data_IF_791248833968
#
_entry.id   IF_791248833968
#
_cell.length_a   1.000
_cell.length_b   1.000
_cell.length_c   1.000
_cell.angle_alpha   90.00
_cell.angle_beta   90.00
_cell.angle_gamma   90.00
#
_symmetry.space_group_name_H-M   'P 1'
#
loop_
_entity.id
_entity.type
_entity.pdbx_description
1 polymer ?
#
# COMPACT_ATOMS: atom_id res chain seq x y z
N UNK A 1 -12.18 -0.56 94.64
CA UNK A 1 -13.03 -2.12 94.48
C UNK A 1 -12.41 -1.90 92.91
N UNK A 2 -11.68 -2.62 92.19
CA UNK A 2 -11.45 -3.14 90.88
C UNK A 2 -11.08 -2.73 89.78
N UNK A 3 -9.86 -2.48 89.43
CA UNK A 3 -9.50 -2.72 88.32
C UNK A 3 -10.27 -3.72 87.52
N UNK A 4 -9.39 -4.22 85.85
CA UNK A 4 -8.84 -3.33 84.61
C UNK A 4 -9.59 -3.99 82.94
N UNK A 5 -9.13 -3.52 82.28
CA UNK A 5 -8.58 -3.77 80.97
C UNK A 5 -9.09 -2.85 80.00
N UNK A 6 -9.29 -2.70 78.55
CA UNK A 6 -8.19 -2.76 77.75
C UNK A 6 -8.91 -2.44 76.25
N UNK A 7 -8.47 -1.59 75.34
CA UNK A 7 -8.35 -0.77 74.60
C UNK A 7 -8.94 -1.85 72.75
N UNK A 8 -10.02 -1.36 72.34
CA UNK A 8 -9.56 -1.71 70.52
C UNK A 8 -9.65 -0.24 69.34
N UNK A 9 -8.41 -0.18 69.06
CA UNK A 9 -7.63 0.30 67.70
C UNK A 9 -8.79 0.07 66.83
N UNK A 10 -9.33 0.37 65.82
CA UNK A 10 -9.89 0.00 64.68
C UNK A 10 -9.06 0.60 63.60
N UNK A 11 -8.71 -0.22 62.83
CA UNK A 11 -7.90 -0.39 62.09
C UNK A 11 -8.78 -0.12 60.79
N UNK A 12 -9.02 0.92 59.81
CA UNK A 12 -9.80 1.12 58.60
C UNK A 12 -9.05 0.87 57.26
N UNK A 13 -8.84 -0.02 56.88
CA UNK A 13 -8.30 -0.30 55.56
C UNK A 13 -9.79 0.29 54.90
N UNK A 14 -9.38 1.06 53.66
CA UNK A 14 -10.13 1.12 52.42
C UNK A 14 -9.04 1.24 51.47
N UNK A 15 -8.95 -0.31 50.80
CA UNK A 15 -8.07 -0.71 49.42
C UNK A 15 -8.73 -0.27 48.41
N UNK A 16 -7.67 1.10 48.21
CA UNK A 16 -7.95 1.48 46.29
C UNK A 16 -7.57 0.73 45.28
N UNK A 17 -8.19 -0.05 44.74
CA UNK A 17 -8.51 -1.32 43.68
C UNK A 17 -7.89 -0.34 42.66
N UNK A 18 -6.67 -0.30 42.32
CA UNK A 18 -6.19 0.20 40.74
C UNK A 18 -6.25 -1.00 39.91
N UNK A 19 -7.31 -0.63 39.10
CA UNK A 19 -7.39 -1.75 37.83
C UNK A 19 -6.37 -1.30 36.91
N UNK A 20 -5.49 -1.01 36.98
CA UNK A 20 -4.33 -0.91 35.57
C UNK A 20 -4.63 -2.35 34.90
N UNK A 21 -5.49 -1.71 33.62
CA UNK A 21 -5.74 -2.53 33.00
C UNK A 21 -4.29 -2.29 31.81
N UNK A 22 -2.90 -2.98 32.22
CA UNK A 22 -2.01 -2.91 31.13
C UNK A 22 -2.36 -4.11 29.70
N UNK A 23 -2.87 -3.41 28.93
CA UNK A 23 -2.82 -3.92 27.45
C UNK A 23 -1.51 -4.24 27.23
N UNK A 24 -1.13 -5.32 27.70
CA UNK A 24 0.12 -5.95 26.83
C UNK A 24 -0.38 -6.32 25.91
N UNK A 25 0.42 -5.64 24.81
CA UNK A 25 0.20 -5.54 23.20
C UNK A 25 1.54 -6.96 23.00
N UNK A 26 0.87 -8.04 22.94
CA UNK A 26 2.02 -9.17 23.16
C UNK A 26 2.78 -9.19 21.73
N UNK A 27 4.05 -8.60 21.93
CA UNK A 27 5.07 -8.86 20.73
C UNK A 27 5.19 -10.14 19.65
N UNK A 28 4.22 -11.48 19.92
CA UNK A 28 4.05 -12.01 18.72
C UNK A 28 3.03 -11.44 17.80
N UNK A 29 1.97 -10.82 17.99
CA UNK A 29 0.96 -10.34 16.94
C UNK A 29 1.78 -9.56 15.81
N UNK A 30 3.00 -8.92 15.99
CA UNK A 30 3.63 -8.17 14.88
C UNK A 30 4.48 -8.43 13.85
N UNK A 31 5.00 -9.94 14.40
CA UNK A 31 5.41 -10.45 13.21
C UNK A 31 5.23 -10.60 12.06
N UNK A 32 5.55 -10.88 11.06
CA UNK A 32 4.90 -11.03 9.72
C UNK A 32 5.06 -12.55 10.27
N UNK A 33 4.15 -13.83 8.71
CA UNK A 33 3.84 -14.95 8.75
C UNK A 33 3.91 -15.09 7.59
N UNK A 34 5.85 -15.63 6.35
CA UNK A 34 5.87 -15.86 5.14
C UNK A 34 4.55 -16.83 4.65
N UNK A 35 4.31 -16.45 3.57
CA UNK A 35 3.59 -17.16 2.64
C UNK A 35 1.94 -16.43 3.10
N UNK A 36 1.89 -15.52 4.00
CA UNK A 36 0.59 -15.51 4.50
C UNK A 36 0.18 -13.84 4.18
N UNK A 37 -1.01 -13.47 4.27
CA UNK A 37 -1.99 -12.28 4.33
C UNK A 37 -2.12 -11.77 5.23
N UNK A 38 -1.36 -10.94 6.02
CA UNK A 38 -2.30 -10.73 7.76
C UNK A 38 -2.51 -9.09 7.61
N UNK A 39 -4.01 -8.89 8.15
CA UNK A 39 -4.67 -7.67 8.40
C UNK A 39 -4.05 -7.64 9.74
N UNK A 40 -3.41 -5.88 8.95
CA UNK A 40 -2.92 -5.02 9.86
C UNK A 40 -3.74 -3.50 9.82
N UNK A 41 -3.30 -2.56 11.15
CA UNK A 41 -3.76 -1.34 11.08
C UNK A 41 -3.04 -0.52 11.53
N UNK A 42 -2.68 1.22 11.42
CA UNK A 42 -1.28 2.10 11.33
C UNK A 42 -2.27 3.41 11.72
N UNK A 43 -1.24 3.79 12.65
CA UNK A 43 -2.12 5.20 12.45
C UNK A 43 -0.81 6.14 11.97
N UNK A 44 -0.82 6.93 10.66
CA UNK A 44 -0.24 7.56 9.96
C UNK A 44 -0.46 8.93 10.04
N UNK A 45 0.40 10.28 10.26
CA UNK A 45 0.88 11.34 10.15
C UNK A 45 0.07 12.00 9.21
N UNK A 46 -0.31 12.48 8.23
CA UNK A 46 -0.95 13.33 7.22
C UNK A 46 -1.89 14.47 7.17
N UNK A 47 -1.58 15.84 5.78
CA UNK A 47 -2.02 16.77 6.59
C UNK A 47 -2.06 17.38 7.81
N UNK A 48 -1.05 16.97 8.79
CA UNK A 48 -1.02 17.36 10.72
C UNK A 48 -2.18 16.96 11.76
N UNK A 49 -2.49 15.87 10.24
CA UNK A 49 -4.17 14.61 11.53
C UNK A 49 -3.52 13.51 11.44
N UNK A 50 -3.58 12.50 12.67
CA UNK A 50 -3.21 11.00 12.77
C UNK A 50 -4.78 10.67 12.05
N UNK A 51 -4.14 9.48 10.84
CA UNK A 51 -5.38 8.82 10.30
C UNK A 51 -4.89 7.35 9.80
N UNK A 52 -5.83 6.56 10.63
CA UNK A 52 -6.16 5.09 10.93
C UNK A 52 -6.02 4.74 9.28
N UNK A 53 -5.18 4.07 8.85
CA UNK A 53 -5.26 3.10 7.87
C UNK A 53 -4.82 1.15 7.78
N UNK A 54 -6.14 1.05 7.33
CA UNK A 54 -6.23 -1.00 7.24
C UNK A 54 -5.44 -1.22 6.00
N UNK A 55 -4.78 -2.29 6.20
CA UNK A 55 -4.19 -2.99 5.10
C UNK A 55 -3.97 -4.36 5.21
N UNK A 56 -3.76 -5.21 4.18
CA UNK A 56 -3.22 -6.21 4.18
C UNK A 56 -1.45 -6.22 4.10
N UNK A 57 -1.20 -7.06 5.20
CA UNK A 57 0.43 -7.35 4.27
C UNK A 57 1.15 -8.89 4.54
N UNK A 58 1.27 -9.18 2.97
CA UNK A 58 2.08 -10.00 2.38
C UNK A 58 3.36 -10.03 2.36
N UNK A 59 3.95 -10.93 3.38
CA UNK A 59 5.36 -11.25 2.69
C UNK A 59 5.97 -12.73 2.16
N UNK A 60 6.96 -12.73 1.32
CA UNK A 60 6.93 -13.93 0.31
C UNK A 60 7.19 -15.36 1.14
N UNK A 61 6.87 -16.47 1.06
CA UNK A 61 7.47 -17.45 2.11
C UNK A 61 8.81 -17.56 2.35
N UNK A 62 9.96 -17.21 1.32
CA UNK A 62 11.26 -17.37 2.08
C UNK A 62 11.92 -15.72 2.49
N UNK A 63 10.59 -14.86 2.97
CA UNK A 63 11.01 -14.09 4.19
C UNK A 63 11.81 -14.66 5.29
N UNK A 64 12.54 -14.15 5.58
CA UNK A 64 13.46 -14.42 6.94
C UNK A 64 13.77 -13.16 7.78
N UNK A 65 13.70 -12.07 7.03
CA UNK A 65 13.83 -10.83 7.74
C UNK A 65 15.38 -10.53 7.81
N UNK A 66 16.50 -11.23 6.99
CA UNK A 66 17.55 -10.85 6.63
C UNK A 66 17.95 -10.38 5.73
N UNK A 67 17.23 -10.85 4.44
CA UNK A 67 17.64 -10.44 2.68
C UNK A 67 16.29 -9.35 2.56
N UNK A 68 17.04 -7.88 1.87
CA UNK A 68 16.41 -7.03 1.79
C UNK A 68 15.48 -7.43 0.60
N UNK A 69 14.11 -7.26 0.26
CA UNK A 69 12.95 -7.32 -0.34
C UNK A 69 12.59 -5.90 -1.23
N UNK A 70 11.86 -6.31 -2.52
CA UNK A 70 11.22 -5.29 -2.84
C UNK A 70 9.60 -5.27 -2.70
N UNK A 71 9.70 -3.92 -2.27
CA UNK A 71 7.84 -3.60 -1.85
C UNK A 71 7.23 -3.36 -3.03
N UNK A 72 6.03 -4.03 -3.21
CA UNK A 72 4.50 -3.38 -3.97
C UNK A 72 3.53 -2.93 -2.98
N UNK A 73 3.00 -1.73 -3.44
CA UNK A 73 2.13 -1.28 -2.87
C UNK A 73 1.01 -1.36 -4.26
N UNK A 74 -0.18 -2.23 -3.49
CA UNK A 74 -1.25 -2.14 -4.33
C UNK A 74 -2.48 -1.38 -4.04
N UNK A 75 -3.20 -0.88 -4.96
CA UNK A 75 -4.30 0.13 -4.62
C UNK A 75 -5.52 -0.68 -5.48
N UNK A 76 -6.55 -0.58 -4.69
CA UNK A 76 -7.82 -1.34 -5.32
C UNK A 76 -8.93 -0.36 -6.22
N UNK A 77 -9.60 -0.73 -6.90
CA UNK A 77 -10.91 0.44 -7.26
C UNK A 77 -12.00 0.49 -6.40
N UNK A 78 -12.93 1.57 -7.42
CA UNK A 78 -13.64 1.82 -6.18
C UNK A 78 -14.61 0.97 -5.66
N UNK A 79 -14.75 -0.33 -5.98
CA UNK A 79 -16.11 -1.36 -5.51
C UNK A 79 -15.49 -2.06 -4.26
N UNK A 80 -14.12 -1.59 -4.35
CA UNK A 80 -13.34 -2.64 -3.13
C UNK A 80 -13.52 -1.51 -1.75
N UNK A 81 -13.81 -0.22 -1.65
CA UNK A 81 -13.44 0.51 -1.01
C UNK A 81 -15.00 0.01 0.57
N UNK A 82 -14.46 0.62 1.75
CA UNK A 82 -15.37 0.49 2.78
C UNK A 82 -14.41 0.40 3.98
N UNK A 83 -14.92 -0.81 5.20
CA UNK A 83 -14.42 -1.17 6.07
C UNK A 83 -14.37 -3.22 6.34
N UNK A 84 -14.59 -3.40 5.47
CA UNK A 84 -14.62 -4.68 5.43
C UNK A 84 -12.89 -5.19 4.36
N UNK A 85 -12.31 -5.07 5.03
CA UNK A 85 -11.14 -5.66 4.44
C UNK A 85 -11.03 -6.40 3.65
N UNK A 86 -11.77 -7.92 3.50
CA UNK A 86 -11.33 -8.90 2.37
C UNK A 86 -11.85 -8.42 1.08
N UNK A 87 -12.55 -7.17 1.01
CA UNK A 87 -12.89 -6.83 -0.35
C UNK A 87 -11.44 -6.57 -1.08
N UNK A 88 -10.42 -5.86 -0.28
CA UNK A 88 -9.45 -5.92 -1.11
C UNK A 88 -8.50 -7.45 -1.45
N UNK A 89 -9.07 -8.17 -1.51
CA UNK A 89 -8.43 -9.36 -1.64
C UNK A 89 -9.37 -10.05 -3.21
N UNK A 90 -10.03 -9.09 -3.77
CA UNK A 90 -10.63 -9.99 -4.94
C UNK A 90 -10.33 -9.56 -6.25
N UNK A 91 -9.06 -8.78 -6.38
CA UNK A 91 -8.72 -8.61 -7.46
C UNK A 91 -7.03 -8.57 -7.65
N UNK A 92 -6.35 -8.62 -8.37
CA UNK A 92 -4.86 -7.66 -8.42
C UNK A 92 -3.85 -8.68 -7.68
N UNK A 93 -2.73 -8.03 -7.01
CA UNK A 93 -1.80 -8.52 -6.43
C UNK A 93 -2.12 -9.65 -5.26
N UNK A 94 -3.38 -9.22 -4.20
CA UNK A 94 -3.90 -10.02 -3.15
C UNK A 94 -4.45 -11.13 -3.72
N UNK A 95 -5.04 -11.57 -4.46
CA UNK A 95 -6.01 -12.55 -5.15
C UNK A 95 -5.19 -13.55 -5.06
N UNK A 96 -3.48 -13.23 -5.84
CA UNK A 96 -2.88 -13.96 -6.94
C UNK A 96 -1.81 -14.54 -5.30
N UNK A 97 -1.21 -13.78 -4.60
CA UNK A 97 -0.92 -14.44 -3.21
C UNK A 97 -1.55 -15.36 -2.38
N UNK A 98 -2.71 -15.46 -2.68
CA UNK A 98 -3.85 -16.24 -1.64
C UNK A 98 -3.39 -17.48 -2.13
N UNK A 99 -2.25 -18.00 -3.70
CA UNK A 99 -1.98 -19.32 -4.30
C UNK A 99 -0.78 -19.42 -4.41
N UNK A 100 -0.11 -18.61 -4.83
CA UNK A 100 1.31 -17.37 -5.36
C UNK A 100 2.11 -17.27 -3.74
N UNK A 101 2.66 -18.04 -3.12
CA UNK A 101 2.90 -17.89 -1.63
C UNK A 101 4.58 -17.54 -1.87
N UNK A 102 5.27 -17.62 -3.04
CA UNK A 102 6.61 -17.03 -3.27
C UNK A 102 6.51 -15.92 -4.43
N UNK A 103 5.67 -15.19 -4.48
CA UNK A 103 5.45 -13.83 -4.80
C UNK A 103 6.46 -13.03 -4.67
N UNK A 104 7.57 -12.29 -5.63
CA UNK A 104 8.76 -11.71 -5.48
C UNK A 104 8.57 -10.45 -4.19
N UNK A 105 7.45 -9.91 -4.36
CA UNK A 105 7.41 -8.68 -3.48
C UNK A 105 6.53 -8.80 -1.97
N UNK A 106 7.43 -8.17 -1.49
CA UNK A 106 6.58 -7.67 -0.04
C UNK A 106 5.35 -6.55 -0.60
N UNK A 107 4.08 -7.33 -0.41
CA UNK A 107 2.93 -6.45 -1.03
C UNK A 107 1.98 -5.69 0.38
N UNK A 108 2.00 -4.41 0.07
CA UNK A 108 1.33 -3.90 0.69
C UNK A 108 -0.27 -3.02 -0.24
N UNK A 109 -1.08 -3.43 0.86
CA UNK A 109 -2.42 -3.21 0.02
C UNK A 109 -3.49 -2.78 1.01
N UNK A 110 -3.90 -1.40 0.91
CA UNK A 110 -4.43 -0.92 1.91
C UNK A 110 -6.05 -1.16 1.70
N UNK A 111 -7.05 -0.42 2.09
CA UNK A 111 -8.16 0.23 1.93
C UNK A 111 -9.14 1.26 2.02
N UNK A 112 -9.39 1.75 1.09
CA UNK A 112 -9.49 3.08 1.49
C UNK A 112 -11.24 2.98 1.51
N UNK A 113 -11.20 3.83 2.79
CA UNK A 113 -12.66 4.31 3.17
C UNK A 113 -14.05 4.42 2.36
N UNK A 114 -15.29 4.24 3.18
CA UNK A 114 -16.37 4.31 2.15
C UNK A 114 -16.67 5.73 2.03
N UNK A 115 -16.63 6.21 0.56
CA UNK A 115 -17.17 7.50 0.03
C UNK A 115 -15.95 8.02 0.00
N UNK A 116 -14.88 8.12 0.23
CA UNK A 116 -13.43 8.83 -0.05
C UNK A 116 -12.73 8.31 -1.08
N UNK A 117 -11.62 8.96 -1.87
CA UNK A 117 -10.81 8.34 -2.51
C UNK A 117 -9.43 8.21 -1.92
N UNK A 118 -8.36 8.00 -2.88
CA UNK A 118 -7.06 7.82 -2.65
C UNK A 118 -6.42 9.07 -1.97
N UNK A 119 -6.15 9.23 -1.03
CA UNK A 119 -4.96 10.03 -0.16
C UNK A 119 -3.56 10.22 -0.38
N UNK A 120 -2.93 10.49 -1.20
CA UNK A 120 -1.69 9.88 -1.44
C UNK A 120 -0.63 10.30 -0.62
N UNK A 121 -0.69 10.79 0.38
CA UNK A 121 -0.10 11.29 1.49
C UNK A 121 -0.09 10.51 2.78
N UNK A 122 -0.97 9.86 3.19
CA UNK A 122 -1.68 8.77 3.29
C UNK A 122 -0.86 7.37 2.97
N UNK A 123 -1.26 7.16 1.99
CA UNK A 123 -0.13 6.44 1.25
C UNK A 123 1.24 6.28 1.30
N UNK A 124 2.04 7.47 0.86
CA UNK A 124 3.56 7.52 0.84
C UNK A 124 3.77 7.29 2.65
N UNK A 125 3.13 7.92 3.73
CA UNK A 125 3.59 7.21 5.44
C UNK A 125 3.23 6.08 5.76
N UNK A 126 2.23 5.66 5.11
CA UNK A 126 1.86 3.93 5.37
C UNK A 126 3.23 2.84 4.91
N UNK A 127 3.68 3.12 3.32
CA UNK A 127 4.87 2.61 2.52
C UNK A 127 6.25 2.82 3.52
N UNK A 128 6.29 3.99 3.94
CA UNK A 128 7.49 4.32 5.22
C UNK A 128 7.38 3.56 6.21
N UNK A 129 6.07 3.62 6.61
CA UNK A 129 6.07 2.86 7.86
C UNK A 129 5.95 1.29 7.54
N UNK A 130 5.67 0.56 6.83
CA UNK A 130 5.49 -0.68 6.42
C UNK A 130 7.61 -0.82 6.55
N UNK A 131 7.90 -0.08 5.01
CA UNK A 131 9.74 -0.55 5.03
C UNK A 131 10.48 0.10 5.92
N UNK A 132 10.33 0.69 7.27
CA UNK A 132 10.91 0.54 8.32
C UNK A 132 10.62 -0.50 9.33
N UNK A 133 9.29 -0.98 9.35
CA UNK A 133 9.33 -2.16 10.08
C UNK A 133 9.80 -3.72 9.54
N UNK A 134 9.98 -3.80 8.44
CA UNK A 134 10.36 -4.73 6.99
C UNK A 134 11.68 -4.72 6.60
N UNK A 135 12.39 -5.86 6.03
CA UNK A 135 13.48 -5.45 5.27
C UNK A 135 13.03 -5.53 3.95
N UNK A 136 12.59 -4.06 3.69
CA UNK A 136 12.51 -3.43 2.16
C UNK A 136 13.91 -2.86 1.56
N UNK A 137 13.89 -3.19 0.33
CA UNK A 137 15.18 -2.83 -0.34
C UNK A 137 14.42 -1.45 -1.15
N UNK A 138 14.44 -0.30 -0.51
CA UNK A 138 13.67 1.23 -0.52
C UNK A 138 14.01 1.57 -2.18
N UNK A 139 14.65 1.04 -2.79
CA UNK A 139 15.57 0.92 -4.31
C UNK A 139 14.39 0.58 -5.18
N UNK A 140 13.75 -0.46 -4.79
CA UNK A 140 12.76 -1.44 -5.61
C UNK A 140 11.49 -1.63 -4.63
N UNK A 141 10.88 -0.29 -4.51
CA UNK A 141 9.77 -0.10 -4.41
C UNK A 141 8.88 0.31 -5.40
N UNK A 142 7.94 -0.42 -5.77
CA UNK A 142 7.23 -0.07 -6.62
C UNK A 142 5.07 -0.08 -6.06
N UNK A 143 4.51 0.78 -7.54
CA UNK A 143 3.18 1.20 -6.91
C UNK A 143 2.13 0.61 -8.54
N UNK A 144 1.31 -0.42 -7.60
CA UNK A 144 0.46 -0.68 -8.82
C UNK A 144 -1.20 -0.42 -8.37
N UNK A 145 -2.25 -0.30 -9.64
CA UNK A 145 -3.43 -0.45 -9.57
C UNK A 145 -4.45 -0.24 -10.39
N UNK A 146 -5.89 -0.22 -9.91
CA UNK A 146 -6.68 -0.47 -10.72
C UNK A 146 -7.49 0.59 -10.75
N UNK A 147 -8.35 0.92 -11.62
CA UNK A 147 -9.63 2.15 -11.53
C UNK A 147 -9.16 3.25 -11.19
N UNK A 148 -10.07 3.22 -9.66
CA UNK A 148 -9.70 4.23 -8.95
C UNK A 148 -7.86 4.18 -8.27
N UNK A 149 -8.20 3.00 -8.43
CA UNK A 149 -6.78 2.50 -7.75
C UNK A 149 -5.33 3.09 -9.05
N UNK A 150 -5.74 3.05 -9.96
CA UNK A 150 -4.69 3.52 -11.03
C UNK A 150 -4.36 4.69 -11.18
N UNK A 151 -5.38 5.77 -10.72
CA UNK A 151 -5.21 6.99 -10.52
C UNK A 151 -4.55 7.35 -9.14
N UNK A 152 -4.62 6.70 -8.19
CA UNK A 152 -4.14 6.80 -6.84
C UNK A 152 -2.51 6.67 -7.42
N UNK A 153 -2.41 5.51 -8.48
CA UNK A 153 -1.09 5.22 -8.70
C UNK A 153 -0.25 6.37 -9.41
N UNK A 154 -0.91 7.15 -10.55
CA UNK A 154 -0.45 8.02 -11.11
C UNK A 154 0.09 9.19 -10.29
N UNK A 155 -1.36 9.28 -9.65
CA UNK A 155 -1.03 10.46 -8.46
C UNK A 155 -0.17 10.38 -7.55
N UNK A 156 0.43 9.06 -7.14
CA UNK A 156 1.52 9.07 -6.14
C UNK A 156 2.57 9.15 -7.08
N UNK A 157 2.65 8.60 -7.68
CA UNK A 157 4.01 8.33 -8.60
C UNK A 157 4.51 10.03 -9.04
N UNK A 158 3.28 10.76 -9.46
CA UNK A 158 3.64 12.75 -9.72
C UNK A 158 3.87 13.45 -8.45
N UNK A 159 2.99 12.98 -7.53
CA UNK A 159 3.04 13.60 -6.29
C UNK A 159 4.87 13.40 -5.45
N UNK A 160 5.47 12.19 -5.80
CA UNK A 160 6.55 11.55 -4.97
C UNK A 160 7.12 11.59 -5.97
N UNK A 161 8.00 11.76 -6.82
CA UNK A 161 8.64 11.55 -7.78
C UNK A 161 10.54 10.67 -7.01
N UNK A 162 10.71 9.81 -7.71
CA UNK A 162 11.60 9.17 -7.30
C UNK A 162 11.32 8.28 -5.82
N UNK A 163 10.45 7.82 -5.46
CA UNK A 163 10.03 7.55 -3.81
C UNK A 163 9.55 5.77 -4.80
N UNK A 164 9.58 5.90 -5.37
CA UNK A 164 8.70 4.45 -5.98
C UNK A 164 9.49 4.26 -7.80
N UNK A 165 10.30 3.46 -7.63
CA UNK A 165 11.31 2.64 -8.99
C UNK A 165 10.61 2.18 -10.33
N UNK A 166 9.84 2.17 -10.30
CA UNK A 166 8.42 2.26 -11.29
C UNK A 166 7.23 1.51 -10.42
N UNK A 167 6.08 2.10 -11.86
CA UNK A 167 4.55 2.13 -11.58
C UNK A 167 4.01 1.15 -12.74
N UNK A 168 2.52 0.22 -12.31
CA UNK A 168 1.78 0.18 -13.22
C UNK A 168 0.79 0.76 -12.76
N UNK A 169 0.07 2.01 -13.59
CA UNK A 169 -1.03 2.19 -13.64
C UNK A 169 -2.16 1.51 -14.46
N UNK A 170 -3.36 1.23 -14.15
CA UNK A 170 -4.12 -0.11 -14.78
C UNK A 170 -5.33 0.85 -15.01
N UNK A 171 -6.47 0.66 -15.99
CA UNK A 171 -7.40 1.64 -16.20
C UNK A 171 -7.82 3.00 -15.49
N UNK A 172 -6.89 3.93 -15.55
CA UNK A 172 -6.96 5.39 -14.89
C UNK A 172 -6.06 6.65 -15.36
N UNK A 173 -6.08 7.80 -15.23
CA UNK A 173 -5.55 9.07 -15.37
C UNK A 173 -5.06 9.63 -14.47
N UNK A 174 -4.26 10.58 -14.67
CA UNK A 174 -3.59 11.61 -14.27
C UNK A 174 -3.66 13.06 -14.31
N UNK A 175 -2.93 13.56 -13.65
CA UNK A 175 -2.43 15.01 -13.86
C UNK A 175 -1.21 15.42 -15.17
N UNK A 176 -2.55 15.55 -16.56
CA UNK A 176 -0.84 15.61 -17.41
C UNK A 176 0.01 16.73 -17.00
N UNK A 177 -0.16 18.04 -16.68
CA UNK A 177 0.46 19.37 -15.85
C UNK A 177 1.34 18.81 -15.42
N UNK A 178 1.34 17.61 -14.48
CA UNK A 178 2.25 17.38 -13.69
C UNK A 178 3.52 16.24 -14.37
N UNK A 179 3.26 16.09 -15.74
CA UNK A 179 3.86 15.07 -16.47
C UNK A 179 5.40 15.72 -16.49
N UNK A 180 6.05 16.59 -16.09
CA UNK A 180 7.36 16.64 -15.75
C UNK A 180 7.94 15.90 -14.55
N UNK A 181 7.42 15.41 -13.35
CA UNK A 181 7.66 15.22 -12.66
C UNK A 181 7.82 13.51 -12.74
N UNK A 182 7.56 13.08 -13.95
CA UNK A 182 7.09 11.40 -13.88
C UNK A 182 8.15 11.13 -15.36
N UNK A 183 9.08 11.71 -15.86
CA UNK A 183 10.18 11.87 -17.17
C UNK A 183 11.16 10.72 -16.60
N UNK A 184 11.36 10.31 -15.46
CA UNK A 184 12.33 9.56 -15.13
C UNK A 184 12.48 8.61 -14.36
N UNK A 185 10.82 8.57 -14.54
CA UNK A 185 10.30 7.23 -13.99
C UNK A 185 9.59 6.45 -14.60
N UNK A 186 10.17 5.31 -14.53
CA UNK A 186 9.97 4.15 -15.50
C UNK A 186 8.11 3.56 -15.00
N UNK A 187 7.21 3.85 -16.26
CA UNK A 187 6.01 3.44 -16.06
C UNK A 187 5.45 2.07 -17.12
N UNK A 188 4.68 1.43 -16.38
CA UNK A 188 4.23 0.46 -17.66
C UNK A 188 2.47 0.40 -17.51
N UNK A 189 1.71 1.34 -18.35
CA UNK A 189 0.38 1.53 -18.08
C UNK A 189 -0.25 0.46 -19.16
N UNK A 190 -1.51 0.15 -18.07
CA UNK A 190 -2.74 -0.91 -19.00
C UNK A 190 -3.98 -0.21 -19.60
N UNK A 191 -5.02 0.01 -20.27
CA UNK A 191 -5.98 -0.08 -20.35
C UNK A 191 -6.83 -1.12 -22.00
N UNK A 192 -8.06 -1.11 -20.98
CA UNK A 192 -8.84 -1.77 -22.52
C UNK A 192 -9.00 -0.15 -23.28
N UNK A 193 -9.43 -0.44 -24.46
CA UNK A 193 -9.77 0.41 -25.62
C UNK A 193 -11.33 0.57 -26.10
N UNK A 194 -11.68 -0.57 -25.09
CA UNK A 194 -13.45 -0.31 -25.32
C UNK A 194 -14.12 -0.56 -23.68
N UNK A 195 -13.00 0.41 -23.04
CA UNK A 195 -13.39 0.62 -21.43
C UNK A 195 -14.49 1.84 -21.22
N UNK A 196 -15.99 1.45 -21.04
CA UNK A 196 -16.83 1.93 -21.22
C UNK A 196 -16.96 2.86 -19.49
N UNK A 197 -15.87 2.78 -18.82
CA UNK A 197 -16.20 3.23 -17.58
C UNK A 197 -14.91 4.81 -17.35
N UNK A 198 -13.92 4.01 -17.79
CA UNK A 198 -12.81 5.11 -17.85
C UNK A 198 -12.32 5.43 -19.32
N UNK A 199 -12.29 6.12 -19.85
CA UNK A 199 -11.66 6.36 -21.08
C UNK A 199 -10.19 6.08 -21.25
N UNK A 200 -10.11 4.85 -22.28
CA UNK A 200 -8.72 4.58 -22.41
C UNK A 200 -7.87 6.23 -22.53
N UNK A 201 -8.34 7.27 -23.57
CA UNK A 201 -7.70 8.75 -23.82
C UNK A 201 -7.19 8.94 -22.21
N UNK A 202 -7.71 8.74 -21.09
CA UNK A 202 -6.76 9.07 -19.96
C UNK A 202 -5.31 8.38 -20.02
N UNK A 203 -5.63 7.62 -20.12
CA UNK A 203 -4.50 6.85 -19.95
C UNK A 203 -2.81 7.46 -21.30
N UNK A 204 -3.85 7.51 -22.69
CA UNK A 204 -3.23 7.89 -23.78
C UNK A 204 -2.52 9.11 -23.50
N UNK A 205 -2.99 10.36 -22.89
CA UNK A 205 -3.34 11.52 -22.86
C UNK A 205 -2.10 11.60 -21.45
N UNK A 206 -1.77 10.71 -20.58
CA UNK A 206 -0.86 10.77 -19.67
C UNK A 206 0.81 10.12 -20.32
N UNK A 207 0.76 9.13 -21.26
CA UNK A 207 1.67 9.01 -21.74
C UNK A 207 2.30 10.16 -22.96
N UNK A 208 1.58 10.69 -23.50
CA UNK A 208 1.63 11.29 -24.53
C UNK A 208 2.23 12.91 -23.96
N UNK A 209 1.72 13.10 -22.80
CA UNK A 209 1.82 14.57 -21.73
C UNK A 209 3.42 14.31 -21.44
N UNK A 210 4.06 13.15 -20.86
CA UNK A 210 5.30 12.74 -20.46
C UNK A 210 6.08 12.55 -21.22
N UNK A 211 6.01 11.87 -22.70
CA UNK A 211 6.74 12.18 -24.12
C UNK A 211 7.11 13.75 -24.29
N UNK A 212 5.85 14.32 -24.52
CA UNK A 212 6.17 15.91 -24.68
C UNK A 212 7.08 16.77 -23.98
N UNK A 213 7.14 16.54 -22.61
CA UNK A 213 7.81 16.55 -21.72
C UNK A 213 9.30 15.95 -21.21
N UNK A 214 9.92 14.87 -22.13
CA UNK A 214 11.05 14.55 -22.30
C UNK A 214 11.10 13.37 -21.76
N UNK A 215 10.22 12.58 -21.47
CA UNK A 215 10.49 10.72 -20.78
C UNK A 215 10.32 9.90 -22.27
N UNK A 216 10.77 9.32 -21.73
CA UNK A 216 11.20 8.13 -22.29
C UNK A 216 10.64 6.50 -22.12
N UNK A 217 10.76 6.64 -20.43
CA UNK A 217 10.83 5.61 -19.45
C UNK A 217 9.26 5.25 -19.60
N UNK A 218 8.10 5.43 -19.88
CA UNK A 218 6.49 5.55 -19.64
C UNK A 218 6.17 4.51 -21.33
N UNK A 219 5.36 3.86 -20.92
CA UNK A 219 4.63 2.95 -21.84
C UNK A 219 3.17 2.73 -22.09
N UNK A 220 2.38 2.13 -23.02
CA UNK A 220 1.23 2.13 -22.61
C UNK A 220 0.42 0.53 -23.30
N UNK A 221 -0.16 -0.43 -22.37
CA UNK A 221 -0.26 -1.03 -23.62
C UNK A 221 -1.75 -1.27 -23.63
N UNK A 222 -2.47 -1.34 -24.64
CA UNK A 222 -3.98 -1.31 -25.21
C UNK A 222 -4.19 -2.55 -25.37
N UNK A 223 -5.47 -2.98 -24.76
CA UNK A 223 -5.97 -4.00 -25.35
C UNK A 223 -7.25 -3.94 -25.95
N UNK A 224 -7.07 -4.71 -26.94
CA UNK A 224 -8.11 -4.52 -28.17
C UNK A 224 -9.77 -5.08 -27.53
N UNK A 225 -10.64 -4.35 -27.87
CA UNK A 225 -12.39 -4.95 -27.37
C UNK A 225 -12.22 -5.47 -26.02
N UNK A 226 -11.57 -4.84 -25.20
CA UNK A 226 -11.68 -5.21 -23.71
C UNK A 226 -12.33 -3.76 -23.43
N UNK A 227 -13.07 -4.11 -22.29
CA UNK A 227 -13.64 -3.50 -21.19
C UNK A 227 -12.96 -2.80 -19.78
N UNK A 228 -13.41 -2.55 -19.06
CA UNK A 228 -13.24 -1.51 -17.76
C UNK A 228 -12.19 -3.04 -17.54
N UNK A 229 -12.00 -3.85 -17.27
CA UNK A 229 -11.44 -4.97 -16.95
C UNK A 229 -10.32 -5.41 -17.21
N UNK A 230 -9.23 -4.28 -17.29
CA UNK A 230 -7.99 -4.48 -18.29
C UNK A 230 -6.98 -4.80 -17.20
N UNK A 231 -7.39 -5.31 -15.98
CA UNK A 231 -6.74 -5.46 -14.80
C UNK A 231 -6.34 -6.98 -14.49
N UNK A 232 -7.48 -7.94 -14.82
CA UNK A 232 -7.58 -9.19 -15.15
C UNK A 232 -5.99 -9.73 -16.06
N UNK A 233 -5.80 -9.22 -17.08
CA UNK A 233 -5.04 -9.72 -18.02
C UNK A 233 -3.81 -8.92 -17.82
N UNK A 234 -3.44 -7.70 -17.35
CA UNK A 234 -2.36 -7.17 -16.61
C UNK A 234 -1.46 -7.62 -15.83
N UNK A 235 -2.20 -8.34 -14.79
CA UNK A 235 -1.65 -9.11 -13.61
C UNK A 235 -1.77 -10.59 -14.11
N UNK A 236 -2.32 -11.35 -14.64
CA UNK A 236 -1.76 -12.23 -15.63
C UNK A 236 -0.47 -12.59 -16.03
N UNK A 237 -0.28 -11.38 -16.50
CA UNK A 237 1.08 -11.27 -17.05
C UNK A 237 2.91 -11.06 -16.54
N UNK A 238 2.97 -12.23 -16.40
CA UNK A 238 4.14 -12.05 -15.34
C UNK A 238 5.57 -11.49 -16.17
N UNK A 239 5.52 -11.24 -17.37
CA UNK A 239 6.55 -9.97 -17.35
C UNK A 239 6.40 -8.18 -16.83
N UNK A 240 5.35 -8.18 -16.55
CA UNK A 240 4.90 -7.32 -15.58
C UNK A 240 5.91 -7.23 -14.38
N UNK A 241 5.67 -8.67 -13.40
CA UNK A 241 6.74 -8.51 -12.27
C UNK A 241 8.29 -8.44 -12.96
N UNK A 242 8.61 -9.22 -13.59
CA UNK A 242 10.26 -9.30 -14.32
C UNK A 242 10.54 -7.89 -14.67
N UNK A 243 9.44 -6.48 -15.13
CA UNK A 243 10.02 -5.41 -15.89
C UNK A 243 10.19 -4.76 -14.67
N UNK A 244 8.96 -5.00 -13.69
CA UNK A 244 9.41 -4.61 -12.16
C UNK A 244 10.79 -4.62 -11.55
N UNK A 245 10.71 -5.52 -11.43
CA UNK A 245 11.98 -5.81 -10.65
C UNK A 245 13.60 -5.46 -11.02
N UNK A 246 13.32 -5.38 -13.02
CA UNK A 246 14.19 -4.75 -13.52
C UNK A 246 14.65 -3.11 -13.64
N UNK A 247 13.56 -2.67 -12.56
CA UNK A 247 14.15 -1.25 -12.26
C UNK A 247 14.38 -0.91 -10.57
N UNK A 248 15.20 -0.10 -10.54
CA UNK A 248 15.78 0.59 -9.16
C UNK A 248 15.92 2.17 -9.41
N UNK A 249 15.58 2.79 -8.20
CA UNK A 249 15.86 4.58 -7.68
C UNK A 249 17.40 4.18 -7.82
N UNK A 250 18.08 5.26 -8.36
CA UNK A 250 19.30 5.98 -7.97
C UNK A 250 19.11 6.01 -6.37
N UNK A 251 19.83 5.28 -5.59
CA UNK A 251 19.61 5.79 -4.10
C UNK A 251 19.83 7.45 -3.97
N UNK A 252 18.99 8.09 -3.16
CA UNK A 252 18.90 9.19 -2.84
C UNK A 252 20.63 9.06 -1.64
N UNK A 253 21.32 9.95 -2.91
CA UNK A 253 22.79 10.68 -1.66
C UNK A 253 21.56 11.99 -0.90
N UNK A 254 21.55 11.99 0.45
CA UNK A 254 20.32 12.64 1.30
C UNK A 254 21.24 14.17 0.79
N UNK A 255 20.06 14.97 0.47
CA UNK A 255 19.85 15.91 0.43
C UNK A 255 18.94 16.50 2.10
#
# INVERSE_FOLDING_TARGET
MEFPMSPSLMLTILGGLFFTTVCASSPAADKPVPGSQIAREVKVKAGGKEVSVRYWQFVPKGYDGKKKLPLMLFLHGAGERGNNLEKVKQWGPPKLVRKRKDFPFVLISPQCPKGTWWKVEELYQLVNHAAGKLKIDRRRMYVTGLSMGGFGSWNLLDRYPGFFAAGVPICGGGNAAGARNLVNTPIWAFHGDADGVVKADLSKLMIKAIEKAGGKKAKLTLYPGVGHNSWSRAYANEEVYKWLLSHKTSGSTKK
#
